data_IF_742583102304
#
_entry.id   IF_742583102304
#
_cell.length_a   1.000
_cell.length_b   1.000
_cell.length_c   1.000
_cell.angle_alpha   90.00
_cell.angle_beta   90.00
_cell.angle_gamma   90.00
#
_symmetry.space_group_name_H-M   'P 1'
#
loop_
_entity.id
_entity.type
_entity.pdbx_description
1 polymer ?
#
# COMPACT_ATOMS: atom_id res chain seq x y z
N UNK A 1 -11.83 -4.78 11.90
CA UNK A 1 -12.28 -4.49 11.53
C UNK A 1 -12.35 -3.72 11.93
N UNK A 2 -11.74 -3.45 12.23
CA UNK A 2 -11.70 -2.60 12.17
C UNK A 2 -11.25 -2.14 12.16
N UNK A 3 -11.19 -1.38 12.27
CA UNK A 3 -10.53 -0.84 12.29
C UNK A 3 -10.54 -0.02 12.47
N UNK A 4 -10.51 0.79 12.85
CA UNK A 4 -10.82 1.32 12.91
C UNK A 4 -10.52 2.54 13.45
N UNK A 5 -9.95 3.04 12.41
CA UNK A 5 -9.26 4.38 13.29
C UNK A 5 -10.27 5.37 13.03
N UNK A 6 -10.52 5.77 14.02
CA UNK A 6 -11.63 6.77 13.82
C UNK A 6 -11.16 7.85 13.05
N UNK A 7 -11.53 7.84 11.71
CA UNK A 7 -11.23 9.01 11.24
C UNK A 7 -11.36 10.24 11.97
N UNK A 8 -12.04 10.48 12.48
CA UNK A 8 -12.90 11.34 13.15
C UNK A 8 -11.30 12.30 14.13
N UNK A 9 -10.75 11.33 14.47
CA UNK A 9 -9.44 12.15 14.58
C UNK A 9 -8.56 13.15 14.28
N UNK A 10 -9.00 12.30 13.10
CA UNK A 10 -7.42 12.90 11.91
C UNK A 10 -7.66 14.33 11.73
N UNK A 11 -6.63 15.27 12.28
CA UNK A 11 -7.07 16.82 12.21
C UNK A 11 -7.15 17.07 10.62
N UNK A 12 -7.97 17.73 10.69
CA UNK A 12 -8.21 18.09 9.50
C UNK A 12 -7.53 19.10 9.16
N UNK A 13 -6.10 19.44 9.20
CA UNK A 13 -5.42 20.07 8.62
C UNK A 13 -5.38 19.81 7.76
N UNK A 14 -4.82 21.10 6.98
CA UNK A 14 -5.08 20.68 5.47
C UNK A 14 -4.92 22.45 5.09
N UNK A 15 -3.32 22.78 5.69
CA UNK A 15 -2.80 23.78 5.03
C UNK A 15 -2.08 22.95 4.10
N UNK A 16 -2.01 24.30 3.56
CA UNK A 16 -0.92 23.72 1.80
C UNK A 16 0.50 22.90 2.54
N UNK A 17 1.36 22.87 3.35
CA UNK A 17 2.50 22.18 3.66
C UNK A 17 2.25 20.55 3.99
N UNK A 18 0.73 20.59 4.78
CA UNK A 18 0.55 19.06 4.33
C UNK A 18 0.35 18.33 3.41
N UNK A 19 -0.29 19.03 2.38
CA UNK A 19 -0.84 18.48 1.50
C UNK A 19 0.63 18.43 0.92
N UNK A 20 1.27 19.03 0.45
CA UNK A 20 2.69 18.65 0.02
C UNK A 20 3.12 17.87 0.59
N UNK A 21 3.46 17.35 1.67
CA UNK A 21 4.40 16.51 2.10
C UNK A 21 3.23 15.03 2.02
N UNK A 22 1.78 15.20 1.71
CA UNK A 22 1.04 13.89 1.13
C UNK A 22 1.37 13.88 -0.33
N UNK A 23 1.40 14.59 -0.96
CA UNK A 23 1.87 14.54 -2.49
C UNK A 23 3.49 14.13 -2.55
N UNK A 24 4.28 14.22 -1.41
CA UNK A 24 5.71 14.08 -1.59
C UNK A 24 5.61 12.22 -1.58
N UNK A 25 5.09 12.02 -0.38
CA UNK A 25 4.83 10.92 0.37
C UNK A 25 4.29 9.56 -0.92
N UNK A 26 3.56 10.30 -1.55
CA UNK A 26 2.62 9.17 -2.65
C UNK A 26 3.86 8.99 -3.57
N UNK A 27 4.46 10.12 -4.06
CA UNK A 27 5.64 9.73 -5.21
C UNK A 27 6.66 8.90 -4.48
N UNK A 28 6.75 9.23 -3.69
CA UNK A 28 8.18 8.20 -2.53
C UNK A 28 7.45 7.08 -2.82
N UNK A 29 6.03 6.61 -2.47
CA UNK A 29 5.47 5.20 -2.07
C UNK A 29 5.72 4.71 -4.08
N UNK A 30 5.15 5.55 -4.54
CA UNK A 30 4.92 4.96 -6.15
C UNK A 30 6.11 4.52 -6.56
N UNK A 31 7.05 5.59 -6.23
CA UNK A 31 8.82 5.09 -7.02
C UNK A 31 9.08 3.49 -6.68
N UNK A 32 8.63 3.69 -5.18
CA UNK A 32 8.99 2.28 -4.41
C UNK A 32 8.28 1.24 -5.06
N UNK A 33 6.68 1.15 -5.44
CA UNK A 33 6.11 0.39 -6.10
C UNK A 33 6.21 -0.21 -7.26
N UNK A 34 7.20 0.65 -8.27
CA UNK A 34 7.54 0.33 -9.55
C UNK A 34 8.36 -0.39 -8.87
N UNK A 35 9.54 -0.76 -8.07
CA UNK A 35 10.79 -1.70 -8.07
C UNK A 35 10.16 -2.92 -7.24
N UNK A 36 8.81 -3.35 -7.49
CA UNK A 36 8.63 -4.90 -6.66
C UNK A 36 8.33 -5.45 -7.93
N UNK A 37 8.05 -6.72 -7.56
CA UNK A 37 7.92 -7.57 -9.08
C UNK A 37 6.21 -7.55 -9.47
N UNK A 38 6.09 -8.01 -10.12
CA UNK A 38 4.75 -7.53 -10.73
C UNK A 38 3.72 -7.91 -9.88
N UNK A 39 4.06 -9.43 -9.57
CA UNK A 39 2.91 -10.03 -8.68
C UNK A 39 2.69 -9.12 -7.36
N UNK A 40 4.06 -8.73 -6.67
CA UNK A 40 4.30 -8.03 -5.17
C UNK A 40 2.96 -6.61 -5.50
N UNK A 41 3.11 -6.09 -7.02
CA UNK A 41 2.75 -5.08 -7.16
C UNK A 41 1.03 -5.27 -7.87
N UNK A 42 1.27 -6.17 -7.81
CA UNK A 42 -0.66 -6.10 -8.30
C UNK A 42 -1.34 -6.83 -7.24
N UNK A 43 -0.90 -7.28 -5.86
CA UNK A 43 -1.26 -7.66 -4.53
C UNK A 43 -1.95 -6.57 -3.94
N UNK A 44 -0.58 -5.31 -3.77
CA UNK A 44 -1.01 -4.16 -3.47
C UNK A 44 -1.77 -3.00 -3.89
N UNK A 45 -1.77 -3.21 -5.32
CA UNK A 45 -2.62 -2.38 -6.07
C UNK A 45 -4.09 -3.20 -5.84
N UNK A 46 -4.57 -4.04 -5.67
CA UNK A 46 -5.43 -4.60 -5.63
C UNK A 46 -6.28 -4.25 -4.37
N UNK A 47 -5.20 -4.80 -3.43
CA UNK A 47 -5.51 -4.76 -1.50
C UNK A 47 -5.20 -3.19 -0.77
N UNK A 48 -4.98 -2.45 -1.69
CA UNK A 48 -4.51 -1.33 -0.78
C UNK A 48 -5.52 -0.16 -1.48
N UNK A 49 -4.89 0.07 -3.11
CA UNK A 49 -5.28 0.64 -3.80
C UNK A 49 -6.81 0.44 -4.47
N UNK A 50 -7.12 -0.54 -4.66
CA UNK A 50 -8.56 -0.65 -4.72
C UNK A 50 -9.37 -0.89 -3.39
N UNK A 51 -8.65 -1.14 -2.02
CA UNK A 51 -9.95 -1.92 -2.02
C UNK A 51 -10.44 -3.17 -1.51
N UNK A 52 -9.72 -4.04 -2.34
CA UNK A 52 -10.00 -5.12 -2.53
C UNK A 52 -10.06 -6.13 -1.81
N UNK A 53 -11.04 -7.11 -0.92
CA UNK A 53 -11.09 -7.62 0.07
C UNK A 53 -10.24 -8.86 -0.50
N UNK A 54 -9.80 -9.92 0.45
CA UNK A 54 -8.30 -10.96 -0.09
C UNK A 54 -9.53 -12.00 -0.92
N UNK A 55 -10.74 -12.17 -1.00
CA UNK A 55 -11.45 -13.34 -1.43
C UNK A 55 -11.61 -12.37 -2.96
N UNK A 56 -12.12 -11.22 -3.12
CA UNK A 56 -12.18 -10.24 -4.47
C UNK A 56 -10.64 -10.41 -4.94
N UNK A 57 -9.54 -9.73 -4.75
CA UNK A 57 -7.98 -9.80 -5.04
C UNK A 57 -7.99 -11.35 -5.67
N UNK A 58 -8.32 -12.48 -4.66
CA UNK A 58 -8.15 -13.44 -4.89
C UNK A 58 -8.49 -14.07 -6.66
N UNK A 59 -9.88 -13.34 -7.11
CA UNK A 59 -10.74 -13.77 -7.63
C UNK A 59 -9.85 -13.17 -8.86
N UNK A 60 -9.43 -11.68 -8.64
CA UNK A 60 -9.37 -10.83 -9.93
C UNK A 60 -7.85 -11.23 -10.48
N UNK A 61 -6.78 -11.74 -9.26
CA UNK A 61 -5.77 -12.30 -9.83
C UNK A 61 -5.51 -13.93 -9.87
N UNK A 62 -6.43 -14.65 -9.71
CA UNK A 62 -6.38 -15.90 -10.21
C UNK A 62 -5.78 -16.68 -10.01
N UNK A 63 -5.66 -16.45 -8.81
CA UNK A 63 -4.88 -17.01 -7.36
C UNK A 63 -5.94 -17.32 -6.24
N UNK A 64 -5.16 -18.34 -5.39
CA UNK A 64 -5.89 -18.45 -4.20
C UNK A 64 -6.08 -17.58 -3.06
N UNK A 65 -6.83 -17.66 -2.02
CA UNK A 65 -6.69 -16.96 -1.03
C UNK A 65 -5.49 -16.48 -0.68
N UNK A 66 -4.94 -17.83 -0.06
CA UNK A 66 -4.07 -18.09 0.81
C UNK A 66 -2.42 -17.74 0.32
N UNK A 67 -2.60 -17.61 -1.17
CA UNK A 67 -1.54 -16.72 -2.15
C UNK A 67 -1.36 -15.70 -1.87
N UNK A 68 -3.04 -14.59 -1.87
CA UNK A 68 -3.38 -13.54 -1.72
C UNK A 68 -2.55 -12.91 -0.31
N UNK A 69 -2.92 -13.44 0.29
CA UNK A 69 -1.90 -13.36 2.07
C UNK A 69 -1.15 -13.21 2.00
N UNK A 70 -0.30 -14.25 1.59
CA UNK A 70 1.21 -14.48 1.65
C UNK A 70 1.68 -13.76 0.56
N UNK A 71 1.44 -13.33 -0.62
CA UNK A 71 2.12 -12.70 -1.64
C UNK A 71 1.76 -11.18 -0.59
N UNK A 72 0.66 -10.57 -0.26
CA UNK A 72 0.56 -9.10 0.52
C UNK A 72 1.52 -9.05 1.50
N UNK A 73 1.69 -9.99 2.17
CA UNK A 73 2.90 -9.98 3.27
C UNK A 73 4.18 -10.01 3.00
N UNK A 74 4.47 -10.63 1.91
CA UNK A 74 6.13 -10.13 1.17
C UNK A 74 6.22 -9.14 0.41
N UNK A 75 4.76 -8.69 -0.19
CA UNK A 75 5.02 -7.55 -1.09
C UNK A 75 5.02 -5.95 0.00
N UNK A 76 4.41 -6.14 0.96
CA UNK A 76 4.81 -5.29 1.90
C UNK A 76 6.36 -5.11 2.35
N UNK A 77 6.87 -6.37 2.59
CA UNK A 77 8.36 -6.46 3.17
C UNK A 77 9.13 -6.05 1.78
N UNK A 78 8.97 -6.33 0.90
CA UNK A 78 9.48 -5.72 -0.32
C UNK A 78 9.33 -4.33 -0.52
N UNK A 79 8.24 -3.88 0.06
CA UNK A 79 7.80 -2.35 -0.38
C UNK A 79 8.80 -1.80 0.45
N UNK A 80 8.95 -2.24 1.71
CA UNK A 80 9.49 -1.45 3.28
C UNK A 80 11.03 -1.24 2.79
N UNK A 81 11.47 -2.44 1.74
CA UNK A 81 12.88 -2.59 1.22
C UNK A 81 12.91 -1.35 0.38
N UNK A 82 11.93 -1.04 -0.35
CA UNK A 82 12.03 -0.55 -1.36
C UNK A 82 12.29 1.02 -1.05
N UNK A 83 11.47 1.10 0.00
CA UNK A 83 11.75 2.91 0.54
C UNK A 83 12.91 2.85 1.46
N UNK A 84 13.30 1.91 1.62
CA UNK A 84 14.39 2.23 2.89
C UNK A 84 15.51 2.62 1.80
N UNK A 85 15.44 1.63 0.39
CA UNK A 85 16.89 2.06 -0.51
C UNK A 85 16.79 3.28 -0.73
N UNK A 86 15.42 3.87 -1.07
CA UNK A 86 15.55 5.00 -1.46
C UNK A 86 15.61 6.33 -0.87
N UNK A 87 15.54 5.85 0.74
CA UNK A 87 16.32 6.78 1.26
C UNK A 87 14.84 6.96 2.62
N UNK A 88 13.68 6.64 2.27
CA UNK A 88 12.49 6.89 3.58
C UNK A 88 13.29 6.10 4.82
N UNK A 89 13.33 6.77 5.69
CA UNK A 89 13.33 5.82 7.03
C UNK A 89 11.93 5.65 7.87
N UNK A 90 11.80 4.60 8.03
CA UNK A 90 10.15 4.44 8.64
C UNK A 90 10.13 4.84 10.42
#
# INVERSE_FOLDING_TARGET
SQREFPMADVPEVTDAADRTDELLLSWIVAEAVTKLSAEHRAVLLECYHRGASVAEAARRLGVPEGTVKSRTHYALRALRLALEEIGVNA
#
